data_IF_385549466867
#
_entry.id   IF_385549466867
#
_cell.length_a   1.000
_cell.length_b   1.000
_cell.length_c   1.000
_cell.angle_alpha   90.00
_cell.angle_beta   90.00
_cell.angle_gamma   90.00
#
_symmetry.space_group_name_H-M   'P 1'
#
loop_
_entity.id
_entity.type
_entity.pdbx_description
1 polymer ?
#
# COMPACT_ATOMS: atom_id res chain seq x y z
N UNK A 1 -28.15 -23.33 -10.07
CA UNK A 1 -27.19 -22.80 -9.04
C UNK A 1 -26.76 -20.93 -8.54
N UNK A 2 -26.86 -20.81 -7.47
CA UNK A 2 -26.62 -19.44 -7.33
C UNK A 2 -25.22 -19.01 -7.39
N UNK A 3 -24.51 -18.13 -8.06
CA UNK A 3 -22.96 -18.26 -7.89
C UNK A 3 -22.66 -16.63 -7.45
N UNK A 4 -22.44 -16.23 -6.59
CA UNK A 4 -23.00 -14.53 -6.13
C UNK A 4 -21.52 -13.82 -6.59
N UNK A 5 -20.94 -14.31 -6.07
CA UNK A 5 -19.23 -14.19 -6.60
C UNK A 5 -19.29 -14.01 -8.15
N UNK A 6 -19.53 -15.34 -9.12
CA UNK A 6 -19.35 -14.81 -10.45
C UNK A 6 -20.34 -14.15 -10.73
N UNK A 7 -21.59 -13.95 -10.79
CA UNK A 7 -21.96 -13.17 -10.76
C UNK A 7 -22.18 -11.23 -11.06
N UNK A 8 -21.52 -11.32 -9.83
CA UNK A 8 -21.15 -9.89 -9.47
C UNK A 8 -20.32 -9.35 -9.96
N UNK A 9 -19.13 -10.77 -10.27
CA UNK A 9 -17.96 -10.28 -10.81
C UNK A 9 -18.54 -9.81 -12.84
N UNK A 10 -19.42 -10.54 -13.26
CA UNK A 10 -19.63 -10.61 -14.54
C UNK A 10 -20.82 -8.92 -14.95
N UNK A 11 -21.27 -8.48 -13.53
CA UNK A 11 -21.94 -7.29 -13.38
C UNK A 11 -21.04 -6.78 -13.42
N UNK A 12 -19.83 -6.42 -12.86
CA UNK A 12 -19.10 -5.38 -12.73
C UNK A 12 -18.26 -5.43 -13.93
N UNK A 13 -18.01 -6.48 -14.91
CA UNK A 13 -17.48 -6.94 -16.33
C UNK A 13 -18.14 -5.89 -17.56
N UNK A 14 -19.52 -6.14 -17.45
CA UNK A 14 -20.79 -5.85 -18.29
C UNK A 14 -20.31 -4.10 -18.05
N UNK A 15 -20.27 -3.55 -16.89
CA UNK A 15 -20.64 -2.39 -16.45
C UNK A 15 -19.45 -1.04 -17.14
N UNK A 16 -18.29 -1.70 -18.13
CA UNK A 16 -17.66 -1.28 -18.46
C UNK A 16 -17.26 0.36 -17.79
N UNK A 17 -16.94 -0.19 -16.21
CA UNK A 17 -16.24 1.04 -15.46
C UNK A 17 -14.81 1.58 -15.94
N UNK A 18 -14.63 2.83 -15.79
CA UNK A 18 -13.77 3.58 -15.95
C UNK A 18 -12.75 3.10 -14.66
N UNK A 19 -11.36 2.75 -14.80
CA UNK A 19 -10.85 2.06 -13.44
C UNK A 19 -10.02 3.17 -12.97
N UNK A 20 -9.75 3.83 -12.08
CA UNK A 20 -8.75 4.53 -11.44
C UNK A 20 -7.92 4.09 -10.17
N UNK A 21 -8.81 2.49 -10.25
CA UNK A 21 -8.28 1.63 -9.03
C UNK A 21 -6.96 0.66 -9.05
N UNK A 22 -6.79 -0.03 -8.25
CA UNK A 22 -6.10 -1.29 -8.93
C UNK A 22 -7.39 -2.78 -8.68
N UNK A 23 -6.22 -3.40 -9.84
CA UNK A 23 -5.24 -3.62 -10.59
C UNK A 23 -4.83 -2.85 -11.72
N UNK A 24 -3.14 -2.59 -11.80
CA UNK A 24 -3.04 -1.94 -12.85
C UNK A 24 -3.17 -1.86 -14.13
N UNK A 25 -3.36 -3.21 -14.19
CA UNK A 25 -3.88 -3.96 -15.67
C UNK A 25 -5.35 -3.18 -16.36
N UNK A 26 -5.82 -2.44 -15.45
CA UNK A 26 -7.69 -2.05 -15.94
C UNK A 26 -7.91 -2.41 -16.43
N UNK A 27 -8.82 -3.71 -15.87
CA UNK A 27 -9.94 -4.30 -16.54
C UNK A 27 -9.67 -5.13 -17.60
N UNK A 28 -7.99 -5.52 -17.77
CA UNK A 28 -7.16 -6.12 -18.92
C UNK A 28 -6.97 -5.39 -20.02
N UNK A 29 -7.79 -4.27 -19.96
CA UNK A 29 -7.71 -2.87 -21.19
C UNK A 29 -6.17 -3.16 -21.70
N UNK A 30 -4.87 -2.92 -21.22
CA UNK A 30 -3.64 -2.40 -21.57
C UNK A 30 -3.38 -4.02 -22.63
N UNK A 31 -3.77 -5.09 -22.46
CA UNK A 31 -3.34 -6.34 -22.92
C UNK A 31 -3.75 -6.16 -24.01
N UNK A 32 -5.46 -6.26 -24.83
CA UNK A 32 -6.15 -5.45 -25.74
C UNK A 32 -5.10 -4.11 -26.53
N UNK A 33 -4.71 -3.29 -25.79
CA UNK A 33 -4.23 -2.37 -26.92
C UNK A 33 -2.79 -2.58 -27.15
N UNK A 34 -1.89 -3.50 -26.38
CA UNK A 34 -0.94 -3.87 -26.82
C UNK A 34 -0.50 -5.35 -27.77
N UNK A 35 -1.98 -5.85 -28.14
CA UNK A 35 -1.75 -7.08 -29.11
C UNK A 35 -1.67 -8.39 -28.22
N UNK A 36 -1.63 -8.12 -26.69
CA UNK A 36 -1.88 -9.33 -25.88
C UNK A 36 -2.99 -10.22 -25.37
N UNK A 37 -4.19 -9.99 -26.07
CA UNK A 37 -5.59 -10.47 -26.01
C UNK A 37 -5.37 -11.77 -25.91
N UNK A 38 -4.72 -12.29 -26.61
CA UNK A 38 -4.68 -13.91 -26.93
C UNK A 38 -3.83 -14.36 -25.19
N UNK A 39 -3.05 -14.11 -24.80
CA UNK A 39 -2.38 -14.06 -23.36
C UNK A 39 -3.62 -13.56 -22.67
N UNK A 40 -4.17 -12.93 -22.58
CA UNK A 40 -5.56 -12.35 -21.18
C UNK A 40 -6.53 -13.50 -21.56
N UNK A 41 -7.11 -13.82 -22.73
CA UNK A 41 -8.33 -14.84 -22.65
C UNK A 41 -7.78 -16.21 -22.94
N UNK A 42 -6.88 -16.51 -22.99
CA UNK A 42 -6.67 -18.17 -23.01
C UNK A 42 -5.33 -18.37 -21.38
N UNK A 43 -5.24 -17.59 -20.60
CA UNK A 43 -5.02 -17.64 -19.20
C UNK A 43 -4.98 -19.14 -18.37
N UNK A 44 -6.06 -19.59 -18.36
CA UNK A 44 -6.61 -21.11 -17.59
C UNK A 44 -6.23 -22.27 -18.43
N UNK A 45 -5.37 -21.44 -19.87
CA UNK A 45 -4.85 -23.13 -20.84
C UNK A 45 -3.44 -22.78 -20.45
N UNK A 46 -2.99 -22.30 -19.76
CA UNK A 46 -1.22 -22.47 -19.14
C UNK A 46 -1.75 -22.74 -17.44
N UNK A 47 -2.57 -22.97 -16.61
CA UNK A 47 -2.77 -23.19 -15.20
C UNK A 47 -2.50 -24.53 -15.44
N UNK A 48 -0.93 -24.39 -14.60
CA UNK A 48 -0.16 -25.91 -14.21
C UNK A 48 0.33 -25.99 -12.96
N UNK A 49 0.84 -27.57 -12.50
CA UNK A 49 1.98 -27.47 -11.34
C UNK A 49 3.36 -27.74 -11.45
N UNK A 50 4.04 -28.29 -11.13
CA UNK A 50 5.31 -28.11 -11.18
C UNK A 50 5.54 -29.71 -11.93
N UNK A 51 5.48 -29.47 -13.11
CA UNK A 51 5.96 -30.77 -14.30
C UNK A 51 6.81 -30.42 -14.96
N UNK A 52 7.58 -31.83 -15.80
CA UNK A 52 8.93 -31.65 -16.40
C UNK A 52 8.95 -30.29 -17.55
N UNK A 53 9.80 -29.61 -17.40
CA UNK A 53 9.85 -28.29 -18.05
C UNK A 53 9.13 -26.88 -17.06
N UNK A 54 8.73 -26.70 -16.04
CA UNK A 54 7.71 -25.51 -15.27
C UNK A 54 8.24 -25.22 -14.49
N UNK A 55 9.90 -25.70 -14.01
CA UNK A 55 10.48 -25.52 -13.09
C UNK A 55 9.75 -25.14 -11.78
N UNK A 56 10.51 -24.91 -10.53
CA UNK A 56 10.00 -25.04 -8.88
C UNK A 56 10.23 -23.54 -8.58
N UNK A 57 9.45 -23.17 -8.20
CA UNK A 57 9.35 -21.09 -7.60
C UNK A 57 10.25 -21.43 -6.11
N UNK A 58 10.52 -22.81 -5.63
CA UNK A 58 10.50 -22.92 -3.68
C UNK A 58 12.37 -23.22 -4.68
N UNK A 59 12.75 -23.59 -5.99
CA UNK A 59 14.05 -23.92 -5.98
C UNK A 59 13.91 -23.94 -7.47
N UNK A 60 14.28 -22.67 -8.16
CA UNK A 60 14.51 -22.14 -9.34
C UNK A 60 15.78 -22.56 -10.04
N UNK A 61 15.77 -23.34 -10.68
CA UNK A 61 16.53 -23.43 -11.53
C UNK A 61 16.85 -23.79 -13.44
N UNK A 62 15.73 -23.48 -13.80
CA UNK A 62 15.30 -23.07 -14.70
C UNK A 62 14.31 -21.81 -15.99
N UNK A 63 13.25 -21.62 -16.19
CA UNK A 63 12.29 -20.58 -16.49
C UNK A 63 12.40 -19.79 -15.43
N UNK A 64 11.67 -20.02 -14.23
CA UNK A 64 11.49 -19.51 -13.03
C UNK A 64 12.97 -18.73 -12.99
N UNK A 65 13.83 -18.87 -12.49
CA UNK A 65 15.39 -18.71 -12.49
C UNK A 65 15.50 -17.45 -13.41
N UNK A 66 15.40 -17.88 -14.64
CA UNK A 66 15.46 -17.17 -15.76
C UNK A 66 14.98 -15.38 -16.08
N UNK A 67 13.37 -16.10 -15.85
CA UNK A 67 12.78 -15.10 -15.81
C UNK A 67 12.93 -13.91 -14.38
N UNK A 68 13.42 -14.23 -13.19
CA UNK A 68 13.78 -13.86 -12.16
C UNK A 68 15.10 -13.20 -12.31
N UNK A 69 15.75 -13.35 -12.75
CA UNK A 69 17.28 -12.72 -13.12
C UNK A 69 16.99 -11.38 -13.89
N UNK A 70 15.91 -11.99 -15.16
CA UNK A 70 15.46 -10.75 -16.17
C UNK A 70 15.41 -9.69 -15.09
N UNK A 71 14.24 -10.28 -14.14
CA UNK A 71 13.72 -8.92 -13.20
C UNK A 71 14.90 -8.12 -12.37
N UNK A 72 15.16 -9.30 -11.75
CA UNK A 72 16.97 -8.37 -11.00
C UNK A 72 17.43 -7.27 -12.01
N UNK A 73 17.79 -7.73 -13.40
CA UNK A 73 18.60 -6.87 -14.38
C UNK A 73 17.11 -5.48 -14.62
N UNK A 74 16.44 -5.74 -14.77
CA UNK A 74 15.43 -4.62 -14.34
C UNK A 74 15.18 -3.52 -13.82
N UNK A 75 15.26 -3.79 -12.41
CA UNK A 75 14.85 -2.84 -11.09
C UNK A 75 16.58 -2.83 -10.67
N UNK A 76 17.82 -3.40 -10.88
CA UNK A 76 18.90 -2.78 -10.67
C UNK A 76 19.42 -3.81 -9.27
N UNK A 77 18.51 -5.24 -8.92
CA UNK A 77 18.67 -5.69 -7.76
C UNK A 77 20.08 -6.98 -8.16
N UNK A 78 20.12 -7.35 -7.21
CA UNK A 78 21.24 -8.68 -7.05
C UNK A 78 20.37 -10.20 -7.36
N UNK A 79 19.23 -9.60 -6.25
CA UNK A 79 18.21 -10.95 -6.25
C UNK A 79 17.06 -10.44 -6.62
N UNK A 80 16.03 -10.93 -7.24
CA UNK A 80 14.28 -11.23 -7.61
C UNK A 80 13.97 -12.25 -7.07
N UNK A 81 12.76 -11.85 -6.20
CA UNK A 81 11.78 -13.42 -6.22
C UNK A 81 10.61 -13.33 -6.56
N UNK A 82 10.21 -13.67 -7.07
CA UNK A 82 8.18 -14.00 -7.40
C UNK A 82 7.48 -14.07 -6.20
N UNK A 83 7.03 -13.47 -6.13
CA UNK A 83 5.49 -13.72 -4.91
C UNK A 83 4.44 -13.94 -5.24
N UNK A 84 3.92 -15.16 -5.39
CA UNK A 84 2.14 -15.48 -5.40
C UNK A 84 1.64 -15.56 -4.66
N UNK A 85 1.55 -14.82 -3.02
CA UNK A 85 1.16 -14.50 -1.90
C UNK A 85 1.23 -12.89 -1.67
N UNK A 86 1.12 -12.08 -2.65
CA UNK A 86 1.38 -10.84 -2.66
C UNK A 86 2.25 -10.26 -1.55
N UNK A 87 2.49 -8.85 -2.07
CA UNK A 87 3.74 -8.34 -0.82
C UNK A 87 3.81 -8.74 1.07
N UNK A 88 2.91 -9.03 0.88
CA UNK A 88 1.99 -9.60 2.41
C UNK A 88 3.36 -10.63 2.88
N UNK A 89 3.95 -11.64 2.10
CA UNK A 89 4.60 -13.21 2.31
C UNK A 89 6.03 -12.23 1.75
N UNK A 90 6.53 -11.41 1.03
CA UNK A 90 7.56 -10.67 1.37
C UNK A 90 8.04 -9.87 2.24
N UNK A 91 7.13 -8.92 2.63
CA UNK A 91 7.16 -8.35 4.03
C UNK A 91 7.37 -9.33 5.20
N UNK A 92 6.45 -10.43 5.07
CA UNK A 92 6.65 -11.52 6.44
C UNK A 92 8.09 -12.32 5.96
N UNK A 93 8.59 -12.40 5.02
CA UNK A 93 9.93 -13.29 4.62
C UNK A 93 10.79 -12.25 5.46
N UNK A 94 10.73 -10.93 4.72
CA UNK A 94 11.76 -10.27 4.82
C UNK A 94 12.59 -9.64 6.67
N UNK A 95 11.01 -9.46 7.29
CA UNK A 95 11.13 -9.16 8.59
C UNK A 95 11.80 -10.17 9.13
N UNK A 96 11.14 -12.03 9.18
CA UNK A 96 11.38 -12.63 9.72
C UNK A 96 13.43 -13.37 9.19
N UNK A 97 13.52 -12.85 8.05
CA UNK A 97 15.35 -13.36 7.79
C UNK A 97 16.07 -12.37 8.36
N UNK A 98 15.36 -11.30 8.38
CA UNK A 98 16.58 -10.30 9.01
C UNK A 98 16.77 -10.04 10.56
N UNK A 99 15.67 -10.35 11.74
CA UNK A 99 14.97 -10.08 12.87
C UNK A 99 15.42 -11.61 12.94
N UNK A 100 15.39 -11.90 14.32
CA UNK A 100 15.04 -12.86 15.39
C UNK A 100 14.03 -12.72 16.25
N UNK A 101 13.77 -13.62 17.41
CA UNK A 101 13.02 -13.81 18.29
C UNK A 101 13.05 -12.87 19.08
N UNK A 102 12.87 -11.81 19.86
CA UNK A 102 12.33 -10.67 20.68
C UNK A 102 13.51 -9.54 20.33
N UNK A 103 14.24 -9.74 18.85
CA UNK A 103 14.63 -8.67 18.22
C UNK A 103 13.55 -7.75 17.93
N UNK A 104 14.60 -6.16 17.98
CA UNK A 104 13.58 -4.98 17.50
C UNK A 104 13.60 -4.73 16.21
N UNK A 105 12.82 -4.10 16.20
CA UNK A 105 12.38 -3.38 14.43
C UNK A 105 11.59 -1.87 14.69
N UNK A 106 12.31 -0.77 13.85
CA UNK A 106 11.73 0.74 14.01
C UNK A 106 10.64 0.07 12.63
N UNK A 107 9.39 0.41 12.47
CA UNK A 107 8.19 0.75 11.58
C UNK A 107 7.35 1.92 11.57
N UNK A 108 7.08 2.66 10.64
CA UNK A 108 6.47 3.56 10.40
C UNK A 108 4.76 3.32 11.00
N UNK A 109 4.03 3.91 11.30
CA UNK A 109 2.91 3.58 12.17
C UNK A 109 1.83 3.84 11.44
N UNK A 110 2.28 4.03 9.86
CA UNK A 110 0.82 4.39 8.91
C UNK A 110 1.89 2.72 8.33
N UNK A 111 2.47 2.02 8.64
CA UNK A 111 2.72 0.59 7.89
C UNK A 111 1.44 -0.44 7.53
N UNK A 112 1.81 -1.01 6.64
CA UNK A 112 0.87 -2.17 6.08
C UNK A 112 0.56 -3.22 7.56
N UNK A 113 -0.80 -3.56 7.75
CA UNK A 113 -0.76 -4.58 8.73
C UNK A 113 0.05 -5.50 8.70
N UNK A 114 0.27 -6.21 7.25
CA UNK A 114 1.01 -7.25 7.64
C UNK A 114 2.51 -7.36 8.38
N UNK A 115 2.65 -5.97 8.63
CA UNK A 115 4.12 -5.97 9.34
C UNK A 115 3.90 -6.13 10.82
N UNK A 116 2.81 -5.87 11.30
CA UNK A 116 2.79 -6.01 12.84
C UNK A 116 2.05 -7.67 12.84
N UNK A 117 1.53 -8.13 11.86
CA UNK A 117 1.15 -9.55 11.96
C UNK A 117 2.20 -9.94 12.07
N UNK A 118 3.68 -9.69 11.26
CA UNK A 118 4.72 -10.22 11.08
C UNK A 118 5.62 -10.52 12.33
N UNK A 119 5.37 -9.25 12.79
CA UNK A 119 5.65 -9.39 14.53
C UNK A 119 5.12 -10.07 15.23
N UNK A 120 3.90 -10.32 15.44
CA UNK A 120 2.93 -11.50 16.04
C UNK A 120 3.61 -12.80 15.88
N UNK A 121 3.70 -12.63 14.76
CA UNK A 121 4.18 -14.56 14.20
C UNK A 121 5.82 -14.73 14.93
N UNK A 122 6.48 -13.70 14.54
CA UNK A 122 7.85 -13.79 14.71
C UNK A 122 8.50 -13.35 16.00
N UNK A 123 7.67 -13.17 16.75
CA UNK A 123 8.02 -13.01 18.63
C UNK A 123 8.86 -11.11 18.07
N UNK A 124 8.63 -10.77 17.40
CA UNK A 124 8.91 -9.60 16.98
C UNK A 124 8.90 -8.20 17.89
N UNK A 125 9.82 -7.26 18.42
CA UNK A 125 9.32 -6.31 18.91
C UNK A 125 9.20 -5.39 17.86
N UNK A 126 8.28 -4.29 17.18
CA UNK A 126 8.44 -3.05 16.71
C UNK A 126 8.45 -1.94 17.74
N UNK A 127 9.41 -1.22 17.33
CA UNK A 127 9.16 0.46 17.59
C UNK A 127 8.64 1.00 16.52
N UNK A 128 7.50 2.01 16.89
CA UNK A 128 6.89 3.21 16.19
C UNK A 128 7.89 4.48 15.81
N UNK A 129 7.49 4.69 14.65
CA UNK A 129 7.88 5.92 14.72
C UNK A 129 6.78 6.17 13.44
N UNK A 130 6.53 7.20 13.91
CA UNK A 130 4.72 8.24 13.55
C UNK A 130 5.19 9.00 12.21
N UNK A 131 4.95 9.11 11.23
CA UNK A 131 5.13 10.48 9.88
C UNK A 131 4.14 11.33 10.56
N UNK A 132 4.83 12.34 9.87
CA UNK A 132 4.24 13.95 10.00
C UNK A 132 2.44 13.46 9.34
N UNK A 133 1.86 14.63 9.56
CA UNK A 133 0.31 14.73 8.73
C UNK A 133 0.14 16.20 8.32
N UNK A 134 0.06 16.09 6.89
CA UNK A 134 -0.61 17.23 6.59
C UNK A 134 -1.97 17.74 7.20
N UNK A 135 -2.29 19.06 7.75
CA UNK A 135 -3.22 19.37 8.18
C UNK A 135 -4.27 19.94 7.39
N UNK A 136 -4.24 20.11 6.47
CA UNK A 136 -5.59 20.57 5.44
C UNK A 136 -6.04 19.40 4.69
N UNK A 137 -4.75 18.17 4.42
CA UNK A 137 -6.11 17.14 3.45
C UNK A 137 -6.20 16.00 4.70
N UNK A 138 -5.01 16.15 5.65
CA UNK A 138 -5.45 15.02 6.49
C UNK A 138 -4.38 13.60 6.10
N UNK A 139 -3.28 13.99 5.11
CA UNK A 139 -2.64 12.70 4.69
C UNK A 139 -1.04 12.61 5.69
N UNK A 140 -1.12 11.46 5.57
CA UNK A 140 0.29 11.23 6.09
C UNK A 140 1.34 11.50 5.21
N UNK A 141 2.39 11.92 5.84
CA UNK A 141 3.66 12.34 5.13
C UNK A 141 4.73 11.20 5.30
N UNK A 142 6.02 11.87 4.91
CA UNK A 142 7.07 10.63 5.07
C UNK A 142 7.67 10.92 6.53
N UNK A 143 8.26 10.16 7.06
CA UNK A 143 9.01 9.73 7.87
C UNK A 143 10.64 10.42 8.26
N UNK A 144 10.97 11.37 9.44
CA UNK A 144 12.10 12.31 9.02
C UNK A 144 13.30 11.20 9.50
N UNK A 145 14.51 11.02 8.75
CA UNK A 145 15.79 10.91 9.72
C UNK A 145 15.99 11.14 10.86
N UNK A 146 15.77 11.93 10.96
CA UNK A 146 16.29 12.57 12.50
C UNK A 146 15.32 11.91 13.45
N UNK A 147 14.35 11.18 13.37
CA UNK A 147 13.27 10.91 14.24
C UNK A 147 13.51 9.09 14.52
N UNK A 148 14.39 8.72 13.20
CA UNK A 148 15.07 7.30 12.87
C UNK A 148 16.30 7.56 13.51
N UNK A 149 17.22 8.61 13.56
CA UNK A 149 18.15 8.41 13.92
C UNK A 149 18.17 8.71 15.44
N UNK A 150 17.10 9.03 16.22
CA UNK A 150 16.97 9.08 17.49
C UNK A 150 16.71 8.43 17.69
N UNK A 151 15.75 7.35 17.33
CA UNK A 151 15.38 5.97 18.05
C UNK A 151 16.34 5.17 17.94
N UNK A 152 17.78 5.08 16.76
CA UNK A 152 18.63 3.76 16.97
C UNK A 152 19.87 4.59 17.72
N UNK A 153 19.79 5.87 18.14
CA UNK A 153 20.54 6.09 19.09
C UNK A 153 20.25 5.63 20.79
N UNK A 154 18.87 5.63 20.95
CA UNK A 154 18.54 5.47 22.19
C UNK A 154 18.15 3.49 22.27
N UNK A 155 18.45 3.09 21.35
CA UNK A 155 18.41 1.61 21.71
C UNK A 155 19.33 1.01 20.65
N UNK A 156 20.64 0.35 20.97
CA UNK A 156 21.25 -0.08 20.24
C UNK A 156 21.33 -1.75 19.64
N UNK A 157 19.90 -2.17 20.50
CA UNK A 157 19.66 -3.94 20.01
C UNK A 157 18.58 -3.46 18.61
N UNK A 158 18.23 -2.01 18.39
CA UNK A 158 17.80 -2.02 17.24
C UNK A 158 18.08 -3.12 15.92
N UNK A 159 17.46 -3.81 14.89
CA UNK A 159 18.16 -4.37 14.13
C UNK A 159 18.44 -4.14 13.07
N UNK A 160 16.54 -3.67 12.48
CA UNK A 160 16.46 -3.04 11.00
C UNK A 160 15.12 -2.09 10.97
N UNK A 161 15.14 -1.34 9.97
CA UNK A 161 14.06 -0.14 10.11
C UNK A 161 13.39 -1.05 8.81
N UNK A 162 12.15 -0.86 8.66
CA UNK A 162 10.69 -1.24 7.59
C UNK A 162 10.05 0.68 7.42
N UNK A 163 10.03 0.62 6.10
CA UNK A 163 9.91 2.36 5.90
C UNK A 163 9.00 1.61 4.72
N UNK A 164 7.00 2.48 4.47
CA UNK A 164 6.73 2.23 3.71
C UNK A 164 7.13 3.28 3.10
N UNK A 165 7.06 3.28 1.53
CA UNK A 165 7.89 4.50 0.49
C UNK A 165 7.37 4.13 -0.69
N UNK A 166 6.40 4.48 -1.80
CA UNK A 166 5.56 5.42 -1.86
C UNK A 166 4.80 5.02 -0.52
N UNK A 167 4.17 5.99 0.04
CA UNK A 167 2.84 5.73 1.20
C UNK A 167 1.89 5.82 0.12
N UNK A 168 0.13 5.32 0.73
CA UNK A 168 -0.75 5.05 -0.32
C UNK A 168 -1.29 6.89 -0.50
N UNK A 169 -0.66 7.42 -0.42
CA UNK A 169 -1.01 8.66 -1.11
C UNK A 169 0.38 8.92 -2.15
N UNK A 170 1.43 8.03 -2.11
CA UNK A 170 2.26 8.74 -2.86
C UNK A 170 3.57 9.49 -2.58
N UNK A 171 3.15 9.50 -1.09
CA UNK A 171 4.44 10.52 -0.63
C UNK A 171 5.71 9.36 -0.31
N UNK A 172 6.76 10.05 -1.25
CA UNK A 172 8.00 9.42 -0.75
C UNK A 172 8.78 9.67 -0.14
N UNK A 173 9.56 8.47 0.83
CA UNK A 173 10.38 9.07 2.32
C UNK A 173 11.98 9.30 1.40
N UNK A 174 12.50 9.95 2.10
CA UNK A 174 14.71 10.48 1.78
C UNK A 174 15.14 8.57 2.07
N UNK A 175 14.40 7.79 1.03
CA UNK A 175 15.21 6.67 1.56
C UNK A 175 16.93 6.59 1.30
N UNK A 176 17.41 7.42 0.45
CA UNK A 176 19.26 7.36 0.75
C UNK A 176 19.60 8.10 1.71
N UNK A 177 18.96 8.88 2.42
CA UNK A 177 19.78 9.11 3.53
C UNK A 177 19.72 8.11 4.72
N UNK A 178 18.60 7.65 4.82
CA UNK A 178 18.32 6.52 5.62
C UNK A 178 18.85 5.57 5.20
N UNK A 179 18.98 5.21 4.17
CA UNK A 179 20.57 3.89 4.14
C UNK A 179 21.59 4.07 4.54
N UNK A 180 22.01 5.17 4.31
CA UNK A 180 23.72 5.62 4.06
C UNK A 180 23.86 6.26 5.50
N UNK A 181 22.89 6.43 6.55
CA UNK A 181 22.54 6.39 8.00
C UNK A 181 22.39 5.05 8.71
N UNK A 182 22.06 4.26 8.13
CA UNK A 182 21.61 3.05 8.63
C UNK A 182 22.97 1.84 8.36
N UNK A 183 23.19 2.31 7.20
CA UNK A 183 24.60 1.12 6.95
C UNK A 183 25.66 1.56 7.78
N UNK A 184 26.21 2.98 8.03
CA UNK A 184 26.94 3.36 9.15
C UNK A 184 27.04 2.46 10.51
N UNK A 185 25.97 2.53 10.61
CA UNK A 185 25.49 1.68 11.83
C UNK A 185 25.34 0.43 11.99
N UNK A 186 25.71 -0.51 10.81
CA UNK A 186 25.36 -1.94 10.34
C UNK A 186 24.04 -2.48 10.60
N UNK A 187 22.86 -1.31 10.52
CA UNK A 187 21.37 -1.49 10.21
C UNK A 187 21.07 -2.19 8.71
N UNK A 188 20.23 -3.04 9.01
CA UNK A 188 19.02 -3.35 7.77
C UNK A 188 18.12 -2.47 7.23
N UNK A 189 17.97 -1.77 5.87
CA UNK A 189 16.68 -1.18 5.40
C UNK A 189 15.67 -1.93 4.66
N UNK A 190 14.38 -1.92 5.06
CA UNK A 190 13.75 -2.74 4.69
C UNK A 190 12.52 -1.35 3.97
N UNK A 191 12.08 -1.91 2.76
CA UNK A 191 11.21 -0.80 1.97
C UNK A 191 10.14 -1.14 1.28
N UNK A 192 8.90 -1.42 2.30
CA UNK A 192 7.80 -1.93 1.81
C UNK A 192 7.30 -0.62 0.30
N UNK A 193 8.06 -1.27 -0.61
CA UNK A 193 7.48 -0.39 -1.81
C UNK A 193 6.22 -0.83 -2.81
N UNK A 194 5.42 -1.38 -2.04
CA UNK A 194 4.10 -1.78 -2.67
C UNK A 194 3.27 -1.31 -3.94
N UNK A 195 3.68 0.09 -3.33
CA UNK A 195 3.00 1.26 -5.00
C UNK A 195 4.12 1.70 -5.75
N UNK A 196 5.32 1.09 -5.60
CA UNK A 196 6.47 1.97 -6.26
C UNK A 196 7.09 0.80 -7.35
N UNK A 197 6.28 -0.10 -7.87
CA UNK A 197 6.49 -1.06 -9.07
C UNK A 197 7.05 -0.47 -10.43
N UNK A 198 6.59 1.18 -10.79
CA UNK A 198 6.46 1.54 -12.11
C UNK A 198 7.39 2.97 -12.19
N UNK A 199 8.08 3.18 -10.92
CA UNK A 199 8.86 4.22 -10.63
C UNK A 199 10.05 4.13 -11.67
N UNK A 200 10.92 3.48 -11.68
CA UNK A 200 12.08 2.72 -12.96
C UNK A 200 11.36 3.36 -14.32
N UNK A 201 10.12 3.69 -14.49
CA UNK A 201 9.67 3.83 -15.90
C UNK A 201 9.64 5.40 -16.78
N UNK A 202 10.04 6.65 -15.50
CA UNK A 202 10.08 7.46 -15.80
C UNK A 202 11.18 8.08 -14.86
N UNK A 203 12.09 9.48 -15.05
CA UNK A 203 13.31 9.84 -14.74
C UNK A 203 12.32 10.93 -13.90
N UNK A 204 10.93 11.15 -14.03
CA UNK A 204 9.75 12.30 -13.27
C UNK A 204 9.03 11.69 -12.32
N UNK A 205 9.00 10.28 -12.05
CA UNK A 205 9.14 9.49 -10.81
C UNK A 205 9.78 8.99 -9.62
N UNK A 206 11.29 9.45 -10.04
CA UNK A 206 12.48 9.35 -9.06
C UNK A 206 13.01 8.33 -9.57
N UNK A 207 13.55 7.81 -7.93
CA UNK A 207 14.85 6.43 -8.31
C UNK A 207 13.72 5.13 -7.22
N UNK A 208 13.76 3.85 -7.87
CA UNK A 208 13.45 2.39 -6.54
C UNK A 208 14.13 2.88 -5.46
N UNK A 209 13.59 1.78 -4.59
CA UNK A 209 14.05 1.93 -3.07
C UNK A 209 15.31 1.33 -3.31
N UNK A 210 15.34 0.27 -4.00
CA UNK A 210 17.04 -0.60 -3.94
C UNK A 210 18.39 0.25 -4.77
N UNK A 211 17.73 0.97 -5.70
CA UNK A 211 18.88 2.04 -6.20
C UNK A 211 18.82 3.51 -4.88
N UNK A 212 18.51 3.78 -4.05
CA UNK A 212 18.54 4.44 -3.07
C UNK A 212 19.17 3.69 -2.26
N UNK A 213 19.48 2.64 -1.97
CA UNK A 213 20.05 1.93 -1.13
C UNK A 213 19.66 1.04 -0.10
N UNK A 214 18.46 0.80 -0.32
CA UNK A 214 17.20 -0.26 0.44
C UNK A 214 18.24 -1.65 0.34
N UNK A 215 18.26 -2.57 1.43
CA UNK A 215 18.84 -3.67 1.65
C UNK A 215 18.06 -4.79 0.82
N UNK A 216 16.38 -4.39 0.78
CA UNK A 216 15.60 -5.40 1.06
C UNK A 216 14.14 -4.18 0.13
N UNK A 217 13.66 -4.51 -1.31
CA UNK A 217 12.47 -3.87 -1.24
C UNK A 217 10.98 -4.53 -1.85
N UNK A 218 10.08 -4.33 -1.33
CA UNK A 218 9.42 -5.56 -1.37
C UNK A 218 8.14 -4.65 -2.28
N UNK A 219 7.35 -4.92 -4.05
CA UNK A 219 6.80 -4.44 -4.86
C UNK A 219 5.43 -5.10 -5.43
N UNK A 220 4.43 -4.56 -4.66
CA UNK A 220 3.21 -4.80 -5.62
C UNK A 220 2.79 -5.04 -7.07
N UNK A 221 3.48 -5.92 -7.75
CA UNK A 221 4.04 -5.97 -9.40
C UNK A 221 2.12 -5.24 -9.74
N UNK A 222 1.31 -6.24 -9.08
CA UNK A 222 -0.43 -5.90 -9.89
C UNK A 222 -0.86 -4.13 -9.42
N UNK A 223 -0.12 -3.51 -8.52
CA UNK A 223 -0.88 -2.46 -7.97
C UNK A 223 -0.49 -1.22 -9.13
N UNK A 224 0.35 -1.02 -10.02
CA UNK A 224 0.67 -0.20 -10.63
C UNK A 224 1.50 -0.48 -12.24
N UNK A 225 1.66 -1.78 -11.85
CA UNK A 225 2.18 -2.67 -13.26
C UNK A 225 1.03 -3.56 -13.65
N UNK A 226 0.77 -4.19 -15.14
CA UNK A 226 -0.11 -4.75 -15.37
C UNK A 226 -0.01 -6.08 -15.28
N UNK A 227 -0.01 -6.71 -14.05
CA UNK A 227 -0.04 -8.27 -13.59
C UNK A 227 -1.36 -8.37 -13.05
N UNK A 228 -1.71 -9.96 -12.54
CA UNK A 228 -2.86 -10.25 -11.50
C UNK A 228 -2.62 -10.12 -10.42
N UNK A 229 -4.14 -9.38 -9.57
CA UNK A 229 -4.18 -9.40 -7.98
C UNK A 229 -2.85 -10.40 -7.23
N UNK A 230 -2.67 -10.05 -6.20
CA UNK A 230 -1.48 -10.71 -5.64
C UNK A 230 -0.19 -10.96 -6.22
N UNK A 231 0.04 -10.76 -7.64
CA UNK A 231 1.51 -11.14 -7.44
C UNK A 231 2.57 -9.96 -7.58
N UNK A 232 3.57 -10.14 -6.60
CA UNK A 232 4.78 -9.08 -5.97
C UNK A 232 6.08 -9.51 -6.58
N UNK A 233 6.75 -8.53 -6.32
CA UNK A 233 8.13 -9.02 -6.56
C UNK A 233 9.05 -8.73 -5.03
N UNK A 234 9.65 -9.43 -4.78
CA UNK A 234 10.90 -9.14 -3.47
C UNK A 234 12.38 -9.06 -4.18
N UNK A 235 13.27 -7.55 -4.06
CA UNK A 235 13.95 -7.74 -4.32
C UNK A 235 15.41 -7.22 -3.46
N UNK A 236 16.56 -7.46 -3.23
CA UNK A 236 17.51 -7.79 -2.57
C UNK A 236 18.50 -7.03 -3.53
N UNK A 237 19.38 -6.46 -2.71
CA UNK A 237 20.52 -5.46 -2.80
C UNK A 237 21.85 -5.25 -1.99
N UNK A 238 22.29 -6.61 -1.10
CA UNK A 238 23.04 -5.47 -0.01
C UNK A 238 23.58 -7.54 0.21
N UNK A 239 24.71 -7.54 0.28
CA UNK A 239 25.30 -8.44 1.60
C UNK A 239 25.02 -8.84 2.45
N UNK A 240 24.38 -7.83 3.02
CA UNK A 240 23.92 -7.82 4.65
C UNK A 240 22.86 -8.52 4.57
N UNK A 241 21.76 -8.96 3.75
CA UNK A 241 20.99 -9.76 3.92
C UNK A 241 21.22 -11.51 3.99
N UNK A 242 20.88 -12.12 4.60
CA UNK A 242 21.56 -14.21 4.43
C UNK A 242 20.06 -14.21 3.50
N UNK A 243 20.26 -14.52 2.60
CA UNK A 243 19.45 -15.30 0.92
C UNK A 243 19.25 -16.41 2.00
N UNK A 244 19.88 -17.71 2.06
CA UNK A 244 19.71 -18.44 2.92
C UNK A 244 17.86 -18.52 3.55
N UNK A 245 18.67 -17.59 4.23
CA UNK A 245 17.26 -17.35 5.82
C UNK A 245 16.21 -17.01 4.85
N UNK A 246 16.48 -15.83 4.07
CA UNK A 246 15.19 -15.62 3.36
C UNK A 246 14.29 -16.17 2.20
N UNK A 247 15.40 -17.17 1.39
CA UNK A 247 14.37 -18.06 1.19
C UNK A 247 13.88 -19.05 1.50
N UNK A 248 14.40 -19.70 3.06
CA UNK A 248 13.82 -20.44 3.78
C UNK A 248 12.36 -19.99 4.59
N UNK A 249 12.34 -19.07 4.63
CA UNK A 249 11.00 -18.35 5.14
C UNK A 249 10.08 -17.93 3.67
N UNK A 250 10.68 -17.56 2.78
CA UNK A 250 9.50 -17.34 1.56
C UNK A 250 9.09 -18.85 1.13
N UNK A 251 10.12 -20.08 1.30
CA UNK A 251 9.35 -21.16 1.30
C UNK A 251 8.31 -22.05 2.14
N UNK A 252 8.58 -21.16 3.59
CA UNK A 252 7.55 -21.62 4.70
C UNK A 252 6.26 -20.95 4.20
N UNK A 253 5.99 -19.56 4.02
CA UNK A 253 5.01 -18.77 3.79
C UNK A 253 4.17 -18.66 2.27
N UNK A 254 4.97 -19.18 1.72
CA UNK A 254 4.22 -19.19 -0.25
C UNK A 254 3.44 -20.55 0.14
N UNK A 255 2.49 -21.05 -0.62
CA UNK A 255 2.09 -21.78 -0.77
C UNK A 255 2.95 -23.09 -1.88
N UNK A 256 2.91 -24.32 -0.91
CA UNK A 256 3.81 -25.18 -2.04
C UNK A 256 3.37 -25.82 -3.64
N UNK A 257 2.12 -25.11 -4.17
CA UNK A 257 1.57 -25.16 -5.43
C UNK A 257 1.25 -24.24 -6.17
N UNK A 258 2.11 -23.15 -6.10
CA UNK A 258 2.53 -21.66 -6.71
C UNK A 258 1.83 -21.71 -8.20
N UNK A 259 0.30 -20.49 -8.16
CA UNK A 259 0.02 -20.75 -9.06
C UNK A 259 0.99 -19.89 -10.15
N UNK A 260 0.85 -20.64 -11.49
CA UNK A 260 1.83 -20.18 -13.03
C UNK A 260 1.32 -19.15 -13.23
N UNK A 261 0.35 -18.92 -13.55
CA UNK A 261 -0.87 -17.79 -14.01
C UNK A 261 -0.41 -16.62 -13.48
N UNK A 262 -0.12 -16.77 -11.97
CA UNK A 262 0.53 -15.12 -11.18
C UNK A 262 1.72 -15.29 -11.82
N UNK A 263 2.52 -16.17 -11.68
CA UNK A 263 4.29 -15.94 -12.15
C UNK A 263 3.85 -15.74 -13.92
N UNK A 264 3.18 -15.68 -14.62
CA UNK A 264 3.43 -15.32 -16.29
C UNK A 264 2.72 -14.14 -16.28
N UNK A 265 1.50 -13.91 -15.20
CA UNK A 265 1.44 -12.41 -15.45
C UNK A 265 2.05 -11.58 -15.00
N UNK A 266 3.59 -11.64 -13.64
CA UNK A 266 4.76 -10.69 -13.44
C UNK A 266 4.96 -10.76 -14.89
N UNK A 267 5.52 -11.92 -15.38
CA UNK A 267 6.46 -12.00 -16.37
C UNK A 267 5.58 -11.18 -17.75
N UNK A 268 5.02 -11.42 -18.11
CA UNK A 268 3.96 -10.36 -18.85
C UNK A 268 4.01 -9.04 -18.51
N UNK A 269 3.67 -8.66 -17.26
CA UNK A 269 4.41 -6.99 -16.79
C UNK A 269 5.55 -6.59 -16.99
N UNK A 270 6.66 -7.59 -17.23
CA UNK A 270 8.15 -7.56 -17.33
C UNK A 270 8.15 -7.35 -18.75
N UNK A 271 8.12 -7.66 -19.16
CA UNK A 271 7.45 -7.60 -20.94
C UNK A 271 7.20 -6.22 -21.05
N UNK A 272 5.99 -6.02 -20.68
CA UNK A 272 5.47 -4.83 -21.26
C UNK A 272 6.41 -3.82 -20.65
N UNK A 273 6.59 -4.10 -19.10
CA UNK A 273 8.26 -2.71 -18.48
C UNK A 273 8.82 -2.74 -19.33
N UNK A 274 9.51 -3.57 -20.08
CA UNK A 274 11.27 -3.23 -21.04
C UNK A 274 10.45 -2.59 -22.50
N UNK A 275 9.32 -3.38 -23.36
CA UNK A 275 8.78 -2.93 -24.31
C UNK A 275 8.56 -1.41 -24.65
N UNK A 276 7.53 -1.18 -23.56
CA UNK A 276 6.41 -0.31 -24.02
C UNK A 276 6.71 0.65 -22.59
N UNK A 277 7.03 -0.13 -21.59
CA UNK A 277 6.93 1.15 -20.22
C UNK A 277 6.98 2.86 -19.93
N UNK A 278 8.44 2.89 -20.49
CA UNK A 278 8.88 4.18 -20.97
C UNK A 278 7.94 5.32 -21.84
N UNK A 279 7.01 4.78 -22.64
CA UNK A 279 6.13 5.41 -24.01
C UNK A 279 4.97 5.67 -23.30
N UNK A 280 4.55 4.21 -22.35
CA UNK A 280 3.16 4.76 -22.06
C UNK A 280 3.30 5.36 -21.03
N UNK A 281 4.62 5.35 -19.80
CA UNK A 281 4.67 6.30 -18.92
C UNK A 281 4.59 7.86 -19.55
N UNK A 282 5.64 8.30 -20.15
CA UNK A 282 5.32 9.48 -20.79
C UNK A 282 3.62 10.00 -20.77
N UNK A 283 3.61 9.13 -22.27
CA UNK A 283 1.60 9.25 -22.37
C UNK A 283 0.71 9.48 -20.91
N UNK A 284 0.88 8.31 -19.63
CA UNK A 284 0.46 8.44 -19.30
C UNK A 284 0.42 9.95 -17.82
N UNK A 285 1.57 10.87 -17.87
CA UNK A 285 1.91 11.74 -17.02
C UNK A 285 1.73 13.16 -18.22
N UNK A 286 1.74 12.79 -19.10
CA UNK A 286 0.74 13.98 -20.52
C UNK A 286 -0.69 13.87 -19.87
N UNK A 287 -1.22 12.67 -19.69
CA UNK A 287 -2.48 13.00 -19.30
C UNK A 287 -2.78 13.22 -17.80
N UNK A 288 -2.07 12.93 -17.41
CA UNK A 288 -2.30 13.34 -15.92
C UNK A 288 -1.95 15.50 -15.58
N UNK A 289 -0.66 15.53 -16.55
CA UNK A 289 -0.42 16.86 -16.30
C UNK A 289 -2.01 17.98 -16.97
N UNK A 290 -2.61 17.33 -18.13
CA UNK A 290 -3.81 18.17 -18.69
C UNK A 290 -4.79 18.11 -17.89
N UNK A 291 -4.83 16.74 -17.33
CA UNK A 291 -6.15 16.85 -15.81
C UNK A 291 -5.83 17.64 -14.57
N UNK A 292 -4.39 18.02 -14.40
CA UNK A 292 -3.99 18.71 -13.64
C UNK A 292 -4.41 20.56 -13.42
N UNK A 293 -3.83 20.84 -15.09
CA UNK A 293 -4.25 22.25 -15.43
C UNK A 293 -5.52 21.79 -15.69
N UNK A 294 -6.48 20.83 -16.21
CA UNK A 294 -7.89 21.33 -16.11
C UNK A 294 -8.23 21.52 -14.27
N UNK A 295 -8.12 20.66 -13.32
CA UNK A 295 -8.79 21.32 -11.90
C UNK A 295 -7.93 22.23 -11.62
N UNK A 296 -6.23 23.18 -12.00
CA UNK A 296 -6.21 24.51 -11.50
C UNK A 296 -7.03 25.62 -11.74
N UNK A 297 -8.08 25.45 -12.86
CA UNK A 297 -9.59 25.97 -13.20
C UNK A 297 -10.61 25.76 -12.76
N UNK A 298 -11.04 24.94 -12.00
CA UNK A 298 -12.22 24.60 -10.67
C UNK A 298 -12.08 25.24 -10.02
N UNK A 299 -13.32 25.62 -9.54
CA UNK A 299 -13.72 26.76 -8.29
C UNK A 299 -13.32 25.94 -6.64
N UNK A 300 -13.87 24.68 -6.73
CA UNK A 300 -14.35 24.53 -5.59
C UNK A 300 -13.86 22.80 -5.24
N UNK A 301 -12.94 22.20 -6.34
CA UNK A 301 -12.05 20.80 -6.33
C UNK A 301 -10.72 21.46 -6.61
N UNK A 302 -9.78 20.85 -5.75
CA UNK A 302 -8.26 21.21 -6.17
C UNK A 302 -7.51 19.64 -6.24
N UNK A 303 -6.35 19.76 -6.27
CA UNK A 303 -5.76 18.47 -6.03
C UNK A 303 -4.46 18.81 -5.38
N UNK A 304 -4.19 17.51 -4.40
CA UNK A 304 -3.25 17.60 -3.55
C UNK A 304 -1.62 17.57 -4.30
N UNK A 305 -1.07 18.71 -4.05
CA UNK A 305 0.61 18.56 -4.35
C UNK A 305 1.34 18.95 -3.35
N UNK A 306 2.49 17.93 -3.19
CA UNK A 306 3.59 17.79 -2.34
C UNK A 306 5.17 17.51 -2.90
N UNK A 307 6.13 17.82 -2.50
CA UNK A 307 7.30 18.05 -3.26
C UNK A 307 8.20 16.93 -3.51
N UNK A 308 7.82 15.82 -2.79
CA UNK A 308 8.24 14.27 -3.66
C UNK A 308 7.10 13.63 -3.48
N UNK A 309 6.22 13.85 -4.08
CA UNK A 309 4.95 12.89 -4.31
C UNK A 309 5.18 12.53 -5.59
N UNK A 310 4.38 11.16 -5.67
CA UNK A 310 4.33 10.06 -6.63
C UNK A 310 2.87 10.55 -7.88
N UNK A 311 3.38 11.69 -8.87
CA UNK A 311 2.37 11.84 -9.68
C UNK A 311 1.31 11.17 -9.98
N UNK A 312 1.55 9.67 -10.06
CA UNK A 312 0.30 8.92 -10.77
C UNK A 312 -0.56 8.26 -9.62
N UNK A 313 -0.43 8.90 -8.24
CA UNK A 313 -1.54 9.11 -7.06
C UNK A 313 -2.32 10.66 -6.88
N UNK A 314 -3.38 10.69 -7.94
CA UNK A 314 -3.80 11.99 -7.65
C UNK A 314 -4.83 12.08 -6.64
N UNK A 315 -4.42 12.64 -5.89
CA UNK A 315 -5.14 12.60 -4.77
C UNK A 315 -6.20 13.97 -4.59
N UNK A 316 -7.75 14.13 -4.90
CA UNK A 316 -8.97 14.90 -5.41
C UNK A 316 -8.80 15.67 -4.13
N UNK A 317 -8.99 16.80 -3.72
CA UNK A 317 -9.74 17.35 -2.04
C UNK A 317 -11.27 18.02 -2.87
N UNK A 318 -12.11 17.69 -1.97
CA UNK A 318 -13.30 17.57 -2.24
C UNK A 318 -13.98 18.85 -1.10
N UNK A 319 -13.52 19.28 -0.44
CA UNK A 319 -13.70 19.97 0.71
C UNK A 319 -14.31 21.21 0.92
N UNK A 320 -14.28 21.68 -0.25
CA UNK A 320 -14.94 23.34 -0.70
C UNK A 320 -16.19 23.14 -1.20
N UNK A 321 -16.58 21.61 -1.69
CA UNK A 321 -17.87 21.63 -2.46
C UNK A 321 -18.99 21.01 -0.92
N UNK A 322 -18.20 21.33 -0.07
CA UNK A 322 -19.16 20.54 1.32
C UNK A 322 -19.97 19.38 1.38
N UNK A 323 -19.23 18.49 0.31
CA UNK A 323 -19.05 16.96 0.23
C UNK A 323 -18.15 16.33 1.00
N UNK A 324 -18.26 15.30 1.03
CA UNK A 324 -17.21 14.40 1.71
C UNK A 324 -16.84 13.73 0.64
N UNK A 325 -15.46 13.22 0.22
CA UNK A 325 -15.07 12.35 -1.00
C UNK A 325 -15.85 10.82 -0.98
N UNK A 326 -16.61 10.09 0.20
CA UNK A 326 -17.89 9.29 0.29
C UNK A 326 -18.77 10.08 -1.02
N UNK A 327 -19.19 11.12 -0.92
CA UNK A 327 -20.57 11.41 -1.17
C UNK A 327 -19.80 11.81 -3.15
N UNK A 328 -18.90 11.90 -3.52
CA UNK A 328 -18.24 12.43 -4.69
C UNK A 328 -17.57 10.84 -5.05
N UNK A 329 -16.89 10.03 -4.58
CA UNK A 329 -17.14 9.02 -4.91
C UNK A 329 -18.21 7.71 -5.32
N UNK A 330 -19.50 8.30 -4.93
CA UNK A 330 -21.01 7.79 -5.05
C UNK A 330 -21.39 8.13 -6.07
N UNK A 331 -20.82 9.40 -6.51
CA UNK A 331 -21.53 10.73 -7.71
C UNK A 331 -20.70 9.94 -9.02
N UNK A 332 -18.96 9.64 -8.65
CA UNK A 332 -18.19 9.40 -9.83
C UNK A 332 -18.69 7.82 -10.63
N UNK A 333 -19.32 7.00 -8.91
CA UNK A 333 -19.32 5.56 -9.29
C UNK A 333 -20.90 5.73 -10.25
N UNK A 334 -21.84 6.23 -9.86
CA UNK A 334 -23.08 6.13 -10.09
C UNK A 334 -23.61 6.66 -11.28
N UNK A 335 -23.08 8.22 -11.60
CA UNK A 335 -23.59 9.13 -12.62
C UNK A 335 -22.17 8.91 -14.04
N UNK A 336 -21.23 8.66 -13.17
CA UNK A 336 -19.99 8.91 -14.93
C UNK A 336 -19.73 7.27 -14.98
N UNK A 337 -19.76 6.41 -14.35
CA UNK A 337 -19.19 5.03 -14.15
C UNK A 337 -17.86 5.13 -13.77
N UNK A 338 -17.16 5.92 -12.78
CA UNK A 338 -15.73 5.89 -12.78
C UNK A 338 -15.57 5.40 -11.25
N UNK A 339 -14.62 4.07 -11.14
CA UNK A 339 -14.42 3.84 -9.99
C UNK A 339 -13.08 4.26 -9.50
N UNK A 340 -12.64 4.98 -8.58
CA UNK A 340 -11.86 5.99 -7.64
C UNK A 340 -11.07 4.42 -6.88
N UNK A 341 -9.83 4.71 -6.52
CA UNK A 341 -9.18 3.58 -5.78
C UNK A 341 -9.67 3.61 -4.34
N UNK A 342 -10.03 5.01 -3.36
CA UNK A 342 -10.30 5.18 -2.40
C UNK A 342 -10.89 6.90 -2.17
N UNK A 343 -12.27 6.50 -1.06
CA UNK A 343 -12.53 7.57 -0.28
C UNK A 343 -12.48 7.82 0.93
N UNK A 344 -12.20 9.25 1.54
CA UNK A 344 -12.42 9.63 2.72
C UNK A 344 -13.02 10.93 2.99
N UNK A 345 -13.17 11.58 4.57
CA UNK A 345 -13.90 12.78 4.82
C UNK A 345 -13.30 13.64 3.74
N UNK A 346 -12.18 13.93 3.26
CA UNK A 346 -11.73 15.06 2.54
C UNK A 346 -11.29 15.01 0.72
N UNK A 347 -11.96 14.11 0.57
CA UNK A 347 -11.17 13.79 -0.92
C UNK A 347 -11.59 12.22 -1.29
N UNK A 348 -10.89 12.34 -2.63
CA UNK A 348 -10.98 11.07 -3.81
C UNK A 348 -9.40 10.79 -3.85
N UNK A 349 -9.09 9.38 -3.71
CA UNK A 349 -7.42 8.51 -4.00
C UNK A 349 -8.05 8.00 -5.95
N UNK A 350 -7.49 8.29 -6.60
CA UNK A 350 -6.91 7.72 -7.86
C UNK A 350 -5.60 7.26 -8.44
N UNK A 351 -5.63 6.39 -8.64
CA UNK A 351 -4.37 5.43 -8.75
C UNK A 351 -4.22 5.30 -10.12
N UNK A 352 -3.49 5.95 -10.82
CA UNK A 352 -3.41 6.07 -12.62
C UNK A 352 -2.10 5.43 -12.65
N UNK A 353 -2.38 4.31 -13.89
CA UNK A 353 -1.79 3.40 -14.62
C UNK A 353 -1.48 3.34 -15.83
N UNK A 354 -0.39 2.58 -16.69
CA UNK A 354 -0.14 3.11 -18.11
C UNK A 354 -1.34 1.85 -18.45
N UNK A 355 -2.16 1.18 -17.67
CA UNK A 355 -3.29 0.57 -18.21
C UNK A 355 -4.60 1.95 -18.42
N UNK A 356 -4.52 2.64 -18.20
CA UNK A 356 -5.14 4.03 -18.14
C UNK A 356 -4.65 4.96 -19.53
N UNK A 357 -6.15 5.08 -20.61
CA UNK A 357 -5.98 5.84 -22.05
C UNK A 357 -5.99 7.56 -21.72
N UNK A 358 -5.73 7.88 -22.79
CA UNK A 358 -6.37 9.20 -22.62
C UNK A 358 -8.06 9.90 -22.59
N UNK A 359 -8.70 8.50 -22.90
CA UNK A 359 -10.53 8.43 -23.07
C UNK A 359 -10.72 8.68 -21.78
N UNK A 360 -10.30 7.89 -20.58
CA UNK A 360 -10.74 7.84 -19.24
C UNK A 360 -10.20 8.67 -18.70
N UNK A 361 -9.21 9.79 -19.23
CA UNK A 361 -9.43 11.10 -18.42
C UNK A 361 -10.25 11.89 -18.87
N UNK A 362 -10.34 12.15 -20.34
CA UNK A 362 -11.33 12.61 -20.77
C UNK A 362 -12.92 12.72 -19.90
N UNK A 363 -13.13 11.37 -19.82
CA UNK A 363 -14.56 11.06 -19.25
C UNK A 363 -14.09 11.72 -17.66
N UNK A 364 -13.07 12.02 -16.95
CA UNK A 364 -12.96 12.15 -15.24
C UNK A 364 -12.88 13.42 -15.60
N UNK A 365 -12.19 14.30 -16.13
CA UNK A 365 -12.49 15.77 -16.64
C UNK A 365 -13.74 16.10 -16.54
N UNK A 366 -14.62 15.87 -17.58
CA UNK A 366 -16.03 15.99 -18.17
C UNK A 366 -16.51 15.83 -16.31
N UNK A 367 -16.29 14.63 -15.74
CA UNK A 367 -17.27 14.23 -14.69
C UNK A 367 -16.58 15.30 -13.50
N UNK A 368 -15.46 15.58 -13.12
CA UNK A 368 -15.21 16.71 -12.46
C UNK A 368 -15.69 18.14 -12.11
N UNK A 369 -15.29 18.49 -13.50
CA UNK A 369 -16.53 20.09 -13.77
C UNK A 369 -17.72 20.19 -13.94
N UNK A 370 -18.37 19.06 -13.77
CA UNK A 370 -19.99 18.69 -13.11
C UNK A 370 -19.89 18.84 -12.00
N UNK A 371 -19.14 17.94 -11.22
CA UNK A 371 -19.33 18.17 -9.58
C UNK A 371 -19.11 19.39 -9.03
N UNK A 372 -17.88 20.19 -9.88
CA UNK A 372 -17.29 21.03 -9.26
C UNK A 372 -18.56 22.83 -8.87
N UNK A 373 -19.63 22.12 -9.74
CA UNK A 373 -20.47 23.13 -9.05
C UNK A 373 -21.77 22.51 -8.44
N UNK A 374 -21.73 20.94 -8.06
CA UNK A 374 -22.79 20.76 -7.23
C UNK A 374 -22.33 20.94 -5.59
N UNK A 375 -22.54 22.00 -5.08
CA UNK A 375 -21.75 22.12 -3.77
C UNK A 375 -23.38 21.68 -2.68
N UNK A 376 -23.04 21.07 -1.50
CA UNK A 376 -23.41 20.45 -0.67
C UNK A 376 -24.21 21.39 0.35
N UNK A 377 -25.07 21.03 1.61
CA UNK A 377 -25.60 22.56 1.81
C UNK A 377 -24.92 22.08 3.23
N UNK A 378 -23.97 21.38 3.73
CA UNK A 378 -23.39 20.98 5.08
C UNK A 378 -22.02 21.36 4.77
N UNK A 379 -21.45 22.22 6.01
CA UNK A 379 -19.66 22.21 6.57
C UNK A 379 -19.56 20.88 6.56
N UNK A 380 -18.20 20.33 6.18
CA UNK A 380 -17.54 19.36 6.51
C UNK A 380 -16.34 19.94 8.26
N UNK A 381 -17.20 19.09 9.01
CA UNK A 381 -16.17 19.76 10.43
C UNK A 381 -14.60 18.84 10.66
N UNK A 382 -13.65 19.79 10.62
CA UNK A 382 -11.81 19.58 10.48
C UNK A 382 -12.10 18.54 11.94
N UNK A 383 -10.78 17.54 11.99
CA UNK A 383 -10.47 17.26 13.45
C UNK A 383 -9.39 17.32 13.18
N UNK A 384 -8.56 17.14 14.58
CA UNK A 384 -7.58 17.37 14.68
C UNK A 384 -6.97 16.00 15.00
N UNK A 385 -5.84 15.55 14.20
CA UNK A 385 -5.25 14.03 14.99
C UNK A 385 -4.79 14.16 16.24
N UNK A 386 -5.08 12.62 17.10
CA UNK A 386 -4.05 13.25 18.31
C UNK A 386 -2.82 12.94 17.79
N UNK A 387 -1.75 13.49 18.70
CA UNK A 387 0.04 13.85 18.48
C UNK A 387 0.65 12.84 19.48
N UNK A 388 -0.37 12.33 20.55
CA UNK A 388 0.39 11.34 21.39
C UNK A 388 0.48 10.10 20.94
N UNK A 389 1.68 9.68 21.11
CA UNK A 389 1.82 7.80 20.69
C UNK A 389 1.70 6.76 22.38
N UNK A 390 0.55 6.32 22.05
CA UNK A 390 0.61 5.64 23.54
C UNK A 390 1.61 4.98 24.30
N UNK A 391 1.84 4.67 25.20
CA UNK A 391 2.60 3.89 26.16
C UNK A 391 2.19 2.48 25.43
N UNK A 392 3.14 1.41 25.00
CA UNK A 392 3.57 -0.08 24.56
C UNK A 392 3.46 -0.65 26.51
N UNK A 393 2.85 -1.44 26.43
CA UNK A 393 2.67 -2.14 28.08
C UNK A 393 3.13 -3.44 27.43
N UNK A 394 2.45 -4.14 26.39
CA UNK A 394 2.70 -5.19 25.86
C UNK A 394 2.84 -5.14 24.55
N UNK A 395 4.13 -6.65 24.32
CA UNK A 395 4.44 -6.93 22.97
C UNK A 395 3.16 -7.37 22.15
N UNK A 396 3.17 -7.21 20.58
CA UNK A 396 2.14 -7.09 19.92
C UNK A 396 1.72 -9.17 19.95
N UNK A 397 2.79 -9.92 20.12
CA UNK A 397 2.26 -11.07 20.19
C UNK A 397 1.88 -11.15 21.63
N UNK A 398 2.43 -10.66 22.85
CA UNK A 398 1.98 -11.20 24.20
C UNK A 398 0.43 -10.39 23.68
N UNK A 399 0.15 -9.28 23.39
CA UNK A 399 -1.22 -8.78 23.51
C UNK A 399 -2.55 -9.77 22.41
N UNK A 400 -2.02 -10.58 21.22
CA UNK A 400 -2.89 -11.69 20.30
C UNK A 400 -3.12 -12.71 21.44
N UNK A 401 -2.41 -13.02 22.35
CA UNK A 401 -2.63 -14.71 22.79
C UNK A 401 -2.85 -14.30 24.28
N UNK A 402 -3.10 -12.94 24.69
CA UNK A 402 -3.67 -12.27 25.90
C UNK A 402 -5.09 -12.24 25.96
N UNK A 403 -6.12 -13.04 27.17
CA UNK A 403 -7.06 -13.30 27.24
C UNK A 403 -7.76 -11.46 26.90
N UNK A 404 -9.09 -11.38 26.64
CA UNK A 404 -9.36 -10.33 25.57
C UNK A 404 -11.14 -10.59 26.74
N UNK A 405 -11.58 -8.82 26.70
CA UNK A 405 -12.81 -8.86 26.95
C UNK A 405 -13.61 -7.54 25.75
N UNK A 406 -14.65 -7.35 26.18
CA UNK A 406 -15.28 -6.22 25.42
C UNK A 406 -15.80 -5.19 26.41
N UNK A 407 -15.66 -4.47 26.47
CA UNK A 407 -16.13 -2.99 27.20
C UNK A 407 -16.90 -1.59 26.73
N UNK A 408 -17.62 -0.73 27.43
CA UNK A 408 -17.80 0.11 27.07
C UNK A 408 -16.75 1.28 27.18
N UNK A 409 -16.63 1.67 25.24
CA UNK A 409 -15.39 2.23 25.37
C UNK A 409 -14.96 3.72 26.38
N UNK A 410 -16.39 4.28 26.77
CA UNK A 410 -16.07 5.21 27.84
C UNK A 410 -15.35 4.50 29.15
N UNK A 411 -15.11 3.67 29.51
CA UNK A 411 -14.93 2.93 30.66
C UNK A 411 -13.27 2.11 30.03
N UNK A 412 -13.07 2.45 29.03
CA UNK A 412 -11.32 1.55 28.26
C UNK A 412 -10.09 2.65 28.71
N UNK A 413 -10.52 3.55 29.50
CA UNK A 413 -9.19 4.88 29.57
C UNK A 413 -8.48 3.97 30.54
N UNK A 414 -6.72 4.00 30.61
CA UNK A 414 -6.01 3.37 31.11
C UNK A 414 -5.48 1.55 31.32
N UNK A 415 -6.78 1.35 30.58
CA UNK A 415 -6.67 -0.16 29.87
C UNK A 415 -5.79 -0.23 29.09
N UNK A 416 -5.05 -1.63 28.72
CA UNK A 416 -4.49 -1.97 27.70
C UNK A 416 -5.68 -2.50 26.67
N UNK A 417 -5.44 -1.67 25.71
CA UNK A 417 -6.12 -2.05 24.10
C UNK A 417 -5.52 -3.48 23.42
N UNK A 418 -6.67 -4.20 23.29
CA UNK A 418 -6.62 -5.28 22.55
C UNK A 418 -6.94 -5.68 21.04
N UNK A 419 -7.50 -4.32 20.26
CA UNK A 419 -7.46 -3.78 19.42
C UNK A 419 -6.61 -3.00 18.09
N UNK A 420 -6.89 -2.92 17.23
CA UNK A 420 -6.63 -1.85 16.51
C UNK A 420 -7.30 -0.34 16.26
N UNK A 421 -7.19 0.93 16.46
CA UNK A 421 -8.00 1.92 16.13
C UNK A 421 -7.05 2.64 15.04
N UNK A 422 -7.76 2.39 13.64
CA UNK A 422 -7.34 3.32 12.45
C UNK A 422 -8.42 3.93 11.59
N UNK A 423 -8.40 5.52 12.18
CA UNK A 423 -8.87 6.64 11.52
C UNK A 423 -8.64 6.64 10.35
N UNK A 424 -9.45 6.89 8.93
CA UNK A 424 -9.82 7.40 7.95
C UNK A 424 -10.48 8.64 7.20
N UNK A 425 -9.34 10.04 7.24
CA UNK A 425 -7.55 9.67 6.76
C UNK A 425 -7.42 9.92 8.54
N UNK A 426 -6.06 9.66 9.09
CA UNK A 426 -4.59 9.73 8.01
C UNK A 426 -4.30 8.14 7.57
N UNK A 427 -5.13 6.92 7.84
CA UNK A 427 -5.18 5.57 8.17
C UNK A 427 -3.54 5.20 8.49
N UNK A 428 -3.20 6.15 9.81
CA UNK A 428 -2.40 5.86 10.83
C UNK A 428 -2.98 4.86 12.29
N UNK A 429 -2.23 4.24 12.50
CA UNK A 429 -2.68 3.13 13.97
C UNK A 429 -2.73 4.41 15.16
N UNK A 430 -3.97 4.93 15.33
CA UNK A 430 -4.00 5.50 16.31
C UNK A 430 -3.95 5.03 17.92
N UNK A 431 -4.34 3.48 18.01
CA UNK A 431 -4.05 2.90 19.01
C UNK A 431 -3.38 0.92 18.26
N UNK A 432 -2.71 0.23 18.83
CA UNK A 432 -2.83 -0.96 18.72
C UNK A 432 -2.28 -1.44 19.58
N UNK A 433 -2.77 -2.90 19.28
CA UNK A 433 -2.80 -4.02 20.38
C UNK A 433 -1.67 -4.26 21.61
N UNK A 434 -1.84 -3.68 23.10
CA UNK A 434 -0.80 -3.82 23.78
C UNK A 434 -0.58 -2.47 24.08
N UNK A 435 -1.18 -1.36 23.61
CA UNK A 435 -0.99 -0.29 24.24
C UNK A 435 -2.05 0.12 25.10
N UNK A 436 -1.85 1.65 25.92
CA UNK A 436 -2.60 1.99 26.70
C UNK A 436 -3.49 2.67 26.45
N UNK A 437 -4.95 2.92 26.04
CA UNK A 437 -5.76 3.76 26.00
C UNK A 437 -5.70 5.05 26.86
N UNK A 438 -5.77 6.20 26.23
CA UNK A 438 -5.97 7.33 26.54
C UNK A 438 -7.24 8.17 26.57
N UNK A 439 -7.58 9.27 27.52
CA UNK A 439 -8.55 9.95 27.05
C UNK A 439 -8.87 10.61 25.74
N UNK A 440 -7.62 11.15 25.62
CA UNK A 440 -7.56 11.80 24.25
C UNK A 440 -7.89 10.89 23.30
N UNK A 441 -7.43 9.79 22.76
CA UNK A 441 -7.96 9.08 21.81
C UNK A 441 -9.41 8.30 22.07
N UNK A 442 -9.80 8.24 23.12
CA UNK A 442 -11.68 8.10 23.16
C UNK A 442 -12.07 9.17 22.88
N UNK A 443 -11.79 10.67 23.15
CA UNK A 443 -12.72 12.19 22.68
C UNK A 443 -12.26 11.79 21.26
N UNK A 444 -11.38 11.63 20.92
CA UNK A 444 -11.07 11.73 18.80
C UNK A 444 -11.93 10.13 18.27
N UNK A 445 -12.13 9.28 18.74
CA UNK A 445 -12.91 8.18 18.35
C UNK A 445 -14.47 8.85 18.50
N UNK A 446 -14.73 9.15 19.58
CA UNK A 446 -16.40 9.91 19.36
C UNK A 446 -16.31 10.87 18.50
N UNK A 447 -15.62 11.48 18.39
CA UNK A 447 -15.56 12.88 17.13
C UNK A 447 -15.60 12.35 15.85
N UNK A 448 -14.45 10.90 15.69
CA UNK A 448 -14.77 10.43 14.39
C UNK A 448 -16.63 10.02 13.92
N UNK A 449 -16.76 9.46 15.27
CA UNK A 449 -18.04 8.95 15.34
C UNK A 449 -19.52 9.77 14.37
N UNK A 450 -19.24 11.39 15.45
CA UNK A 450 -20.12 12.08 15.19
C UNK A 450 -20.28 12.39 13.22
N UNK A 451 -18.66 12.63 13.00
CA UNK A 451 -18.62 12.92 11.57
C UNK A 451 -19.30 12.13 10.57
N UNK A 452 -19.35 10.89 10.70
CA UNK A 452 -19.34 9.92 10.16
C UNK A 452 -17.74 9.47 9.46
N UNK A 453 -16.97 9.54 10.03
CA UNK A 453 -15.24 9.29 9.52
C UNK A 453 -15.21 7.74 9.68
N UNK A 454 -14.82 7.34 8.76
CA UNK A 454 -14.61 5.66 8.91
C UNK A 454 -12.72 5.62 9.73
N UNK A 455 -13.59 4.66 10.40
CA UNK A 455 -12.59 4.03 11.77
C UNK A 455 -12.53 2.60 11.63
N UNK A 456 -11.55 1.88 11.45
CA UNK A 456 -11.29 0.42 11.19
C UNK A 456 -10.07 -0.94 12.16
N UNK A 457 -10.41 -1.78 11.89
CA UNK A 457 -9.77 -2.37 13.34
C UNK A 457 -10.42 -2.52 14.73
N UNK A 458 -11.66 -2.20 14.84
CA UNK A 458 -12.31 -1.82 15.74
C UNK A 458 -13.18 -3.31 15.72
N UNK A 459 -13.41 -4.27 16.49
CA UNK A 459 -15.14 -5.35 15.92
C UNK A 459 -16.30 -4.52 16.38
N UNK A 460 -16.58 -3.69 17.07
CA UNK A 460 -17.87 -3.03 17.27
C UNK A 460 -17.66 -1.91 15.88
N UNK A 461 -18.21 -1.69 14.54
CA UNK A 461 -18.55 -0.90 14.03
C UNK A 461 -19.08 0.36 14.07
N UNK A 462 -19.99 0.28 15.33
CA UNK A 462 -20.35 1.39 15.58
C UNK A 462 -19.72 1.91 16.86
N UNK A 463 -18.76 1.80 16.97
CA UNK A 463 -17.50 2.46 18.16
C UNK A 463 -17.93 2.58 19.89
N UNK A 464 -18.60 1.42 20.02
CA UNK A 464 -19.80 1.58 21.39
C UNK A 464 -18.70 1.27 22.29
N UNK A 465 -18.77 -0.05 21.75
CA UNK A 465 -16.85 -1.32 22.04
C UNK A 465 -16.00 -1.26 22.13
N UNK A 466 -15.53 -1.37 23.13
CA UNK A 466 -13.60 -1.61 22.41
C UNK A 466 -13.25 -3.04 23.06
N UNK A 467 -11.97 -3.71 22.64
CA UNK A 467 -11.81 -5.20 23.19
C UNK A 467 -10.68 -4.51 23.78
N UNK A 468 -10.36 -5.13 25.35
CA UNK A 468 -9.30 -4.57 26.19
C UNK A 468 -8.66 -6.13 26.47
N UNK A 469 -7.43 -6.01 26.81
CA UNK A 469 -6.80 -7.35 27.52
C UNK A 469 -6.75 -7.52 29.04
N UNK A 470 -7.70 -8.32 29.47
CA UNK A 470 -7.96 -8.75 31.14
C UNK A 470 -7.36 -8.95 31.38
#
# INVERSE_FOLDING_TARGET
VNTPIINKLNDIKNSNIISFHVPGHKNGKIFDRLGYSDFKNNIVNIDTTEIQGTDNLHSPEEIIKESQEIASNLFKSDYTFFLVNGTTCGIQASIMAVCSLKEKIIVNRNCHQSVINTCILGDIEPIYVNPDIDKDSGISLEVKLEDIKRLVEEDKGIKAVLITSPTYYGINTDIKSISEYLHKKNKILIVDEAHGSHIGLSKRLGVSATEQGADISIQSTHKTLPSFTQSSMLHVKSDRVDITRLKSFLKIIQSSSPSYMLMASIEMALQIYRKHGKELMEELIDNIDETKNYIRNLKNISLYEYKNKDITKMYIITKNLNKSGYEVEDILRQKYNIQVELSNLYGVLLICTIGNDKGDFEKLRQALGYIDNEIGDKNLVEVDYPKCIPKKELNPREAFYSNKKSIPVEDSIGKICAEYIIPYPPGISLLSPGEIITKEIIEYVKKCKIIGMNVTGMDDKNLDFIKIID
#
